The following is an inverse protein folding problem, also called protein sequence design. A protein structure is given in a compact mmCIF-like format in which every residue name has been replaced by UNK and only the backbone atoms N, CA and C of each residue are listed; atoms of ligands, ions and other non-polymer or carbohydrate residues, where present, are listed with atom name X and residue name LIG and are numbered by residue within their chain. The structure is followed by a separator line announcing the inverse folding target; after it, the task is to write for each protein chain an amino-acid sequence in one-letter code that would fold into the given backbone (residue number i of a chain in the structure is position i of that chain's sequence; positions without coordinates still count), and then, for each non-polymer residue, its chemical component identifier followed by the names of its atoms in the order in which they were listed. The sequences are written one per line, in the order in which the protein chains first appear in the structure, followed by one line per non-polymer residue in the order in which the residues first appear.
data_IF_118729347144
#
_entry.id   IF_118729347144
#
_cell.length_a   1.000
_cell.length_b   1.000
_cell.length_c   1.000
_cell.angle_alpha   90.00
_cell.angle_beta   90.00
_cell.angle_gamma   90.00
#
_symmetry.space_group_name_H-M   'P 1'
#
loop_
_entity.id
_entity.type
_entity.pdbx_description
1 polymer ?
#
# COMPACT_ATOMS: atom_id res chain seq x y z
N UNK A 1 -0.11 9.39 8.41
CA UNK A 1 -0.75 9.85 6.97
C UNK A 1 -1.06 8.78 6.43
N UNK A 2 -2.70 8.97 5.53
CA UNK A 2 -3.35 7.58 5.02
C UNK A 2 -3.18 8.71 3.35
N UNK A 3 -3.17 7.75 2.69
CA UNK A 3 -3.08 8.01 1.31
C UNK A 3 -4.19 7.27 0.60
N UNK A 4 -5.27 7.83 0.22
CA UNK A 4 -6.16 7.67 -0.35
C UNK A 4 -6.19 7.75 -1.59
N UNK A 5 -5.92 6.64 -2.21
CA UNK A 5 -6.27 7.24 -3.93
C UNK A 5 -7.35 6.84 -4.39
N UNK A 6 -8.27 7.47 -5.22
CA UNK A 6 -9.02 6.92 -5.79
C UNK A 6 -9.23 6.18 -6.57
N UNK A 7 -10.37 5.53 -7.01
CA UNK A 7 -10.75 3.72 -7.89
C UNK A 7 -10.42 4.42 -9.44
N UNK A 8 -11.28 5.55 -9.54
CA UNK A 8 -11.16 6.00 -10.86
C UNK A 8 -10.04 5.98 -11.91
N UNK A 9 -8.33 6.01 -11.24
CA UNK A 9 -7.93 5.67 -12.47
C UNK A 9 -6.83 4.48 -12.23
N UNK A 10 -7.58 3.31 -12.17
CA UNK A 10 -7.66 2.01 -12.59
C UNK A 10 -6.91 1.89 -13.97
N UNK A 11 -5.52 1.43 -14.45
CA UNK A 11 -5.27 0.65 -15.65
C UNK A 11 -3.66 0.77 -15.94
N UNK A 12 -3.15 1.60 -15.73
CA UNK A 12 -1.64 1.73 -17.00
C UNK A 12 -0.74 2.49 -16.19
N UNK A 13 -0.39 1.89 -14.98
CA UNK A 13 0.96 1.16 -14.48
C UNK A 13 1.32 2.78 -13.54
N UNK A 14 0.56 3.79 -13.84
CA UNK A 14 0.67 5.05 -12.65
C UNK A 14 0.31 4.50 -11.68
N UNK A 15 -0.38 3.53 -10.78
CA UNK A 15 -0.71 3.71 -9.57
C UNK A 15 0.63 3.22 -8.58
N UNK A 16 1.46 2.22 -9.91
CA UNK A 16 2.66 1.65 -9.19
C UNK A 16 3.73 2.87 -9.24
N UNK A 17 4.31 3.36 -9.96
CA UNK A 17 4.90 4.94 -10.25
C UNK A 17 4.18 5.76 -8.89
N UNK A 18 3.26 6.22 -8.64
CA UNK A 18 2.67 7.26 -7.37
C UNK A 18 3.34 6.76 -5.92
N UNK A 19 2.82 5.27 -5.95
CA UNK A 19 3.41 4.92 -4.37
C UNK A 19 4.74 4.73 -4.63
N UNK A 20 5.61 4.21 -5.44
CA UNK A 20 6.89 4.59 -5.26
C UNK A 20 7.66 6.00 -5.37
N UNK A 21 7.08 7.09 -6.09
CA UNK A 21 7.20 8.19 -5.61
C UNK A 21 7.29 9.15 -4.11
N UNK A 22 5.85 8.01 -3.21
CA UNK A 22 5.11 8.35 -2.07
C UNK A 22 6.29 7.92 -1.47
N UNK A 23 6.44 6.74 -1.91
CA UNK A 23 7.55 6.00 -0.87
C UNK A 23 8.88 6.89 -0.81
N UNK A 24 9.66 6.92 -1.55
CA UNK A 24 10.93 7.98 -2.07
C UNK A 24 10.94 9.29 -1.18
N UNK A 25 9.91 9.75 -1.48
CA UNK A 25 9.76 11.57 -0.54
C UNK A 25 9.61 10.93 0.96
N UNK A 26 8.80 10.39 0.85
CA UNK A 26 8.95 9.64 3.07
C UNK A 26 10.16 9.14 2.83
N UNK A 27 10.86 8.44 2.56
CA UNK A 27 11.73 8.10 2.84
C UNK A 27 13.02 9.22 3.03
N UNK A 28 12.97 9.97 2.24
CA UNK A 28 13.90 11.45 2.27
C UNK A 28 13.57 12.09 3.35
N UNK A 29 12.12 12.05 3.88
CA UNK A 29 12.19 12.63 5.13
C UNK A 29 12.31 11.99 6.24
N UNK A 30 12.00 10.85 6.72
CA UNK A 30 12.12 9.47 7.96
C UNK A 30 13.31 8.92 7.80
N UNK A 31 14.09 8.69 6.77
CA UNK A 31 15.20 7.99 7.09
C UNK A 31 14.73 6.35 6.30
N UNK A 32 15.64 5.68 6.74
CA UNK A 32 15.72 4.50 6.35
C UNK A 32 14.58 3.63 8.02
N UNK A 33 14.28 2.50 7.53
CA UNK A 33 13.43 1.80 8.46
C UNK A 33 11.75 2.47 9.02
N UNK A 34 11.15 3.43 8.29
CA UNK A 34 9.85 3.82 7.85
C UNK A 34 9.34 3.08 8.24
N UNK A 35 8.24 2.66 8.75
CA UNK A 35 7.24 1.57 8.35
C UNK A 35 5.79 1.98 7.99
N UNK A 36 5.59 1.80 7.00
CA UNK A 36 4.53 1.74 6.13
C UNK A 36 3.50 1.08 6.45
N UNK A 37 2.47 1.32 6.37
CA UNK A 37 1.07 0.38 6.73
C UNK A 37 -0.26 1.09 5.47
N UNK A 38 -0.40 -0.54 4.70
CA UNK A 38 -1.82 -0.20 3.72
C UNK A 38 -2.42 -1.19 4.26
N UNK A 39 -3.59 -0.51 4.03
CA UNK A 39 -5.40 -0.96 4.55
C UNK A 39 -5.93 -1.14 2.97
N UNK A 40 -6.27 -2.80 3.26
CA UNK A 40 -6.85 -2.89 1.43
C UNK A 40 -7.76 -4.03 2.05
N UNK A 41 -9.82 -3.71 1.15
CA UNK A 41 -10.49 -4.26 1.43
C UNK A 41 -10.31 -5.95 0.71
N UNK A 42 -10.84 -7.03 1.02
CA UNK A 42 -9.98 -8.46 0.28
C UNK A 42 -10.81 -8.03 -0.94
N UNK A 43 -11.98 -7.53 -1.32
CA UNK A 43 -11.98 -7.56 -2.86
C UNK A 43 -11.87 -6.66 -3.83
N UNK A 44 -10.68 -5.53 -3.23
CA UNK A 44 -9.73 -4.77 -3.87
C UNK A 44 -8.68 -5.47 -4.48
N UNK A 45 -8.79 -6.82 -5.42
CA UNK A 45 -8.00 -7.20 -5.78
C UNK A 45 -6.55 -6.79 -6.65
N UNK A 46 -6.76 -5.57 -7.11
CA UNK A 46 -5.93 -4.65 -7.74
C UNK A 46 -5.08 -3.75 -6.85
N UNK A 47 -5.45 -3.31 -5.58
CA UNK A 47 -4.71 -2.67 -4.65
C UNK A 47 -3.77 -4.24 -4.11
N UNK A 48 -4.52 -5.08 -3.67
CA UNK A 48 -3.33 -6.38 -3.58
C UNK A 48 -2.80 -6.50 -4.14
N UNK A 49 -2.83 -6.56 -5.40
CA UNK A 49 -1.66 -6.97 -5.66
C UNK A 49 -0.30 -6.06 -6.46
N UNK A 50 -1.08 -4.49 -6.20
CA UNK A 50 0.42 -3.56 -6.02
C UNK A 50 0.93 -3.47 -5.04
N UNK A 51 0.25 -3.57 -3.55
CA UNK A 51 1.50 -3.71 -2.51
C UNK A 51 2.01 -4.88 -2.75
N UNK A 52 1.58 -5.99 -2.82
CA UNK A 52 2.40 -7.09 -2.88
C UNK A 52 3.60 -7.23 -3.95
N UNK A 53 3.36 -6.56 -5.57
CA UNK A 53 4.59 -6.06 -5.92
C UNK A 53 5.27 -5.20 -5.49
N UNK A 54 5.17 -4.14 -4.63
CA UNK A 54 5.64 -3.16 -3.63
C UNK A 54 6.18 -3.72 -2.54
N UNK A 55 6.35 -5.07 -2.29
CA UNK A 55 6.75 -5.39 -1.24
C UNK A 55 5.91 -5.65 -0.01
N UNK A 56 5.14 -5.14 -0.03
CA UNK A 56 3.98 -5.09 1.45
C UNK A 56 3.69 -6.35 1.57
N UNK A 57 3.82 -6.96 3.25
CA UNK A 57 3.32 -8.03 3.49
C UNK A 57 2.04 -7.99 4.51
N UNK A 58 1.59 -9.04 4.35
CA UNK A 58 -0.05 -9.47 5.37
C UNK A 58 1.00 -9.32 7.14
N UNK A 59 0.39 -8.47 7.75
CA UNK A 59 0.24 -8.28 9.17
C UNK A 59 -0.10 -9.67 9.73
N UNK A 60 -0.38 -10.27 9.37
CA UNK A 60 -0.88 -11.70 9.87
C UNK A 60 -2.08 -11.89 10.52
N UNK A 61 -2.67 -10.73 10.92
CA UNK A 61 -4.45 -10.48 11.40
C UNK A 61 -5.19 -10.99 10.78
N UNK A 62 -5.27 -11.39 9.38
CA UNK A 62 -6.17 -11.61 8.82
C UNK A 62 -7.28 -10.17 8.13
N UNK A 63 -8.25 -10.53 7.45
CA UNK A 63 -9.54 -9.46 7.25
C UNK A 63 -9.92 -9.37 8.16
N UNK A 64 -10.57 -7.90 8.87
CA UNK A 64 -11.72 -7.52 10.34
C UNK A 64 -13.18 -7.79 9.04
N UNK A 65 -14.21 -7.58 10.09
CA UNK A 65 -15.74 -8.35 10.31
C UNK A 65 -15.79 -7.12 8.47
N UNK A 66 -15.43 -6.45 8.27
CA UNK A 66 -15.56 -5.16 7.36
C UNK A 66 -14.66 -5.72 6.14
N UNK A 67 -14.02 -7.13 5.68
CA UNK A 67 -13.08 -7.35 4.66
C UNK A 67 -11.88 -6.68 4.50
N UNK A 68 -11.00 -5.60 5.61
CA UNK A 68 -10.19 -4.80 5.50
C UNK A 68 -9.13 -5.70 6.33
N UNK A 69 -7.95 -5.62 5.04
CA UNK A 69 -6.96 -6.71 5.63
C UNK A 69 -5.64 -5.37 5.95
N UNK A 70 -4.71 -5.58 6.94
CA UNK A 70 -3.59 -4.88 6.78
C UNK A 70 -2.09 -5.42 6.29
N UNK A 71 -1.39 -4.50 5.62
CA UNK A 71 -0.71 -4.50 4.91
C UNK A 71 0.75 -3.56 5.57
N UNK A 72 1.70 -4.07 5.62
CA UNK A 72 3.45 -3.66 6.12
C UNK A 72 4.80 -3.94 5.03
N UNK A 73 5.05 -2.35 5.52
CA UNK A 73 6.34 -2.32 4.59
C UNK A 73 7.54 -1.75 5.61
N UNK A 74 8.63 -2.14 5.52
CA UNK A 74 9.58 -1.06 6.38
C UNK A 74 10.58 -0.60 4.49
N UNK A 75 10.63 0.32 4.21
CA UNK A 75 11.47 1.55 3.54
C UNK A 75 13.12 1.40 3.43
#
# INVERSE_FOLDING_TARGET
MSITVAPERRGGGLAGALLRAGEDALRERTGTGTPLIAVVHRDNTASARLFARAGYVDDGTGPDDDGFRTLRRIL
#
